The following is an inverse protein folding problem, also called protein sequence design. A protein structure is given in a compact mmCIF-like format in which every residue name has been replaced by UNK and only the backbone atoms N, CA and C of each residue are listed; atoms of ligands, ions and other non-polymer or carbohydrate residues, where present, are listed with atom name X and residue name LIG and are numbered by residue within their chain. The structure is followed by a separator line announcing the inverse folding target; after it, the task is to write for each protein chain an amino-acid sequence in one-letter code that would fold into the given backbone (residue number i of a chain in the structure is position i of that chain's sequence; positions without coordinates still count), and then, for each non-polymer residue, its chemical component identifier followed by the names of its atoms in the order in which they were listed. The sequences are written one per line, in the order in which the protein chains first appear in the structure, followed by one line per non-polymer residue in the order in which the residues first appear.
data_IF_931228177093
#
_entry.id   IF_931228177093
#
_cell.length_a   1.000
_cell.length_b   1.000
_cell.length_c   1.000
_cell.angle_alpha   90.00
_cell.angle_beta   90.00
_cell.angle_gamma   90.00
#
_symmetry.space_group_name_H-M   'P 1'
#
loop_
_entity.id
_entity.type
_entity.pdbx_description
1 polymer ?
#
# COMPACT_ATOMS: atom_id res chain seq x y z
N UNK A 1 6.96 0.89 5.59
CA UNK A 1 5.76 0.04 4.99
C UNK A 1 5.03 0.89 4.03
N UNK A 2 4.20 1.77 5.14
CA UNK A 2 3.06 3.01 4.51
C UNK A 2 3.29 3.94 3.31
N UNK A 3 4.68 4.41 3.66
CA UNK A 3 4.80 5.54 2.76
C UNK A 3 5.33 4.98 1.64
N UNK A 4 6.08 3.79 1.36
CA UNK A 4 6.09 3.33 0.42
C UNK A 4 4.79 2.54 -0.77
N UNK A 5 4.12 2.06 0.03
CA UNK A 5 2.48 2.06 -0.21
C UNK A 5 1.73 2.63 -0.87
N UNK A 6 2.05 4.25 -0.16
CA UNK A 6 0.86 4.84 -1.35
C UNK A 6 1.99 6.01 -2.03
N UNK A 7 3.05 5.43 -1.96
CA UNK A 7 3.93 6.17 -3.32
C UNK A 7 3.70 5.25 -4.64
N UNK A 8 3.62 3.82 -3.94
CA UNK A 8 3.55 2.49 -5.13
C UNK A 8 2.28 2.53 -5.40
N UNK A 9 0.96 3.09 -4.56
CA UNK A 9 -0.40 2.95 -5.75
C UNK A 9 -0.70 4.36 -5.94
N UNK A 10 -0.21 5.70 -5.68
CA UNK A 10 -0.18 6.56 -6.03
C UNK A 10 0.48 6.21 -7.46
N UNK A 11 1.54 5.93 -7.77
CA UNK A 11 2.32 5.61 -8.89
C UNK A 11 1.67 4.60 -10.04
N UNK A 12 0.85 3.05 -9.16
CA UNK A 12 0.01 2.96 -10.42
C UNK A 12 -1.05 3.34 -10.88
N UNK A 13 -2.32 4.57 -10.10
CA UNK A 13 -2.55 5.22 -10.42
C UNK A 13 -2.61 6.28 -11.32
N UNK A 14 -1.43 6.64 -11.31
CA UNK A 14 -0.69 7.25 -12.55
C UNK A 14 -0.68 6.66 -13.85
N UNK A 15 0.09 5.56 -13.57
CA UNK A 15 0.23 4.97 -15.25
C UNK A 15 -1.05 4.84 -15.70
N UNK A 16 -2.38 3.97 -14.62
CA UNK A 16 -3.52 3.77 -15.14
C UNK A 16 -3.79 5.03 -16.07
N UNK A 17 -4.14 6.59 -15.32
CA UNK A 17 -4.87 7.58 -15.87
C UNK A 17 -4.33 8.44 -16.58
N UNK A 18 -3.02 8.38 -16.47
CA UNK A 18 -2.26 9.36 -16.85
C UNK A 18 -1.20 8.81 -18.52
N UNK A 19 -0.25 7.80 -18.09
CA UNK A 19 0.98 7.56 -19.02
C UNK A 19 0.66 6.20 -19.77
N UNK A 20 -0.25 4.97 -19.40
CA UNK A 20 -0.84 4.36 -20.78
C UNK A 20 -1.63 5.06 -21.96
N UNK A 21 -2.60 6.04 -21.52
CA UNK A 21 -3.72 7.04 -22.53
C UNK A 21 -2.43 7.65 -23.35
N UNK A 22 -1.44 8.36 -22.69
CA UNK A 22 -0.70 9.24 -23.63
C UNK A 22 0.29 8.63 -24.09
N UNK A 23 0.46 7.64 -23.72
CA UNK A 23 1.78 6.63 -24.57
C UNK A 23 0.97 6.26 -25.57
N UNK A 24 -0.56 5.79 -25.66
CA UNK A 24 -1.51 5.35 -27.00
C UNK A 24 -1.68 7.02 -27.73
N UNK A 25 -1.75 7.81 -27.18
CA UNK A 25 -2.35 8.82 -27.78
C UNK A 25 -1.15 9.01 -28.66
N UNK A 26 -0.02 9.61 -28.25
CA UNK A 26 1.93 9.57 -28.66
C UNK A 26 1.66 8.67 -29.79
N UNK A 27 1.47 7.86 -29.84
CA UNK A 27 1.73 6.10 -30.68
C UNK A 27 0.44 6.58 -32.67
N UNK A 28 -0.57 7.18 -31.88
CA UNK A 28 -1.31 7.70 -33.23
C UNK A 28 -0.55 9.32 -33.78
N UNK A 29 -0.45 9.58 -32.47
CA UNK A 29 0.00 11.08 -33.44
C UNK A 29 1.55 10.87 -34.38
N UNK A 30 2.21 10.26 -33.38
CA UNK A 30 3.56 9.58 -34.26
C UNK A 30 3.07 9.10 -35.60
N UNK A 31 2.14 7.94 -35.94
CA UNK A 31 1.57 7.63 -37.24
C UNK A 31 0.93 8.56 -38.06
N UNK A 32 -0.02 9.53 -37.35
CA UNK A 32 -0.62 10.62 -38.29
C UNK A 32 0.66 11.47 -38.90
N UNK A 33 1.59 11.95 -38.24
CA UNK A 33 3.58 12.41 -38.16
C UNK A 33 3.81 12.06 -39.48
N UNK A 34 3.88 10.52 -39.21
CA UNK A 34 4.75 10.03 -40.34
C UNK A 34 3.97 9.87 -41.74
N UNK A 35 2.55 9.57 -41.25
CA UNK A 35 1.50 9.69 -42.76
C UNK A 35 1.54 10.87 -43.64
N UNK A 36 1.31 12.08 -42.46
CA UNK A 36 1.47 13.38 -42.90
C UNK A 36 2.85 13.60 -44.14
N UNK A 37 4.08 13.10 -43.36
CA UNK A 37 5.43 13.62 -43.73
C UNK A 37 5.73 12.86 -44.84
N UNK A 38 5.11 11.40 -45.32
CA UNK A 38 4.89 10.67 -46.46
C UNK A 38 3.59 11.00 -47.20
N UNK A 39 3.02 11.56 -47.36
CA UNK A 39 1.93 11.85 -48.33
C UNK A 39 2.35 12.78 -49.23
N UNK A 40 2.45 11.92 -50.33
CA UNK A 40 3.08 12.80 -51.77
C UNK A 40 2.18 14.37 -51.91
N UNK A 41 1.82 14.82 -50.93
CA UNK A 41 1.10 16.56 -51.41
C UNK A 41 1.51 17.73 -51.18
N UNK A 42 3.29 17.64 -50.93
CA UNK A 42 4.14 19.06 -50.82
C UNK A 42 4.85 18.80 -52.23
N UNK A 43 4.50 17.74 -53.40
CA UNK A 43 5.29 18.22 -54.65
C UNK A 43 4.20 18.43 -55.81
N UNK A 44 3.26 19.04 -55.26
CA UNK A 44 2.58 19.79 -57.03
C UNK A 44 3.18 21.23 -56.98
N UNK A 45 4.17 20.85 -57.74
CA UNK A 45 4.43 21.65 -58.86
C UNK A 45 5.43 22.07 -60.11
N UNK A 46 5.61 20.48 -60.45
CA UNK A 46 6.35 20.85 -61.84
C UNK A 46 5.84 19.78 -62.73
N UNK A 47 4.92 19.87 -63.70
CA UNK A 47 4.17 19.34 -64.64
C UNK A 47 5.10 19.63 -65.93
N UNK A 48 5.50 18.18 -66.11
CA UNK A 48 6.85 17.87 -66.91
C UNK A 48 6.67 16.36 -67.35
N UNK A 49 6.01 15.67 -68.06
CA UNK A 49 5.92 14.44 -69.25
C UNK A 49 6.87 13.41 -68.16
N UNK A 50 6.55 12.61 -67.99
CA UNK A 50 7.07 10.98 -68.81
C UNK A 50 7.69 10.36 -68.01
N UNK A 51 7.48 9.07 -67.64
CA UNK A 51 7.91 7.58 -67.35
C UNK A 51 8.52 7.27 -66.61
N UNK A 52 7.97 6.12 -65.97
CA UNK A 52 8.66 4.89 -64.85
C UNK A 52 10.16 5.09 -64.29
N UNK A 53 10.29 5.17 -62.78
CA UNK A 53 11.40 4.65 -62.88
C UNK A 53 11.12 4.82 -61.26
N UNK A 54 11.23 3.28 -60.24
CA UNK A 54 10.98 3.16 -58.59
C UNK A 54 11.92 4.04 -58.21
N UNK A 55 12.08 5.14 -57.45
CA UNK A 55 13.34 5.73 -56.61
C UNK A 55 13.11 5.84 -55.39
N UNK A 56 13.94 4.56 -54.56
CA UNK A 56 13.72 4.70 -52.79
C UNK A 56 13.17 6.31 -52.20
N UNK A 57 12.46 6.35 -50.97
CA UNK A 57 11.83 7.59 -50.13
C UNK A 57 13.12 7.85 -49.90
N UNK A 58 13.71 8.63 -49.28
CA UNK A 58 14.89 9.65 -48.89
C UNK A 58 16.14 9.94 -49.57
N UNK A 59 16.51 9.83 -50.93
CA UNK A 59 17.56 10.21 -51.48
C UNK A 59 17.72 11.99 -51.64
N UNK A 60 18.53 12.42 -50.57
CA UNK A 60 18.98 13.54 -50.50
C UNK A 60 20.20 13.74 -52.03
N UNK A 61 18.85 13.88 -53.12
CA UNK A 61 19.63 14.38 -54.28
C UNK A 61 20.11 15.62 -54.26
N UNK A 62 21.67 16.11 -54.32
CA UNK A 62 22.42 17.56 -53.85
C UNK A 62 21.99 18.24 -55.17
N UNK A 63 21.21 18.54 -56.33
CA UNK A 63 21.38 19.13 -56.95
C UNK A 63 20.19 19.79 -57.50
N UNK A 64 19.01 20.05 -56.40
CA UNK A 64 17.64 20.74 -56.25
C UNK A 64 17.62 20.92 -55.30
N UNK A 65 18.04 21.21 -53.96
CA UNK A 65 17.80 21.40 -52.55
C UNK A 65 17.69 23.24 -52.70
N UNK A 66 16.62 23.54 -53.01
CA UNK A 66 16.20 24.18 -53.02
C UNK A 66 15.83 24.90 -51.25
N UNK A 67 16.44 26.55 -50.49
CA UNK A 67 16.39 26.43 -48.78
C UNK A 67 14.63 26.24 -48.80
N UNK A 68 13.87 26.44 -49.36
CA UNK A 68 12.38 26.18 -49.11
C UNK A 68 11.44 24.81 -48.95
N UNK A 69 12.57 24.12 -49.47
CA UNK A 69 11.72 22.64 -49.61
C UNK A 69 12.81 22.10 -48.46
N UNK A 70 14.08 22.53 -48.23
CA UNK A 70 14.76 22.34 -46.80
C UNK A 70 13.96 23.11 -45.45
N UNK A 71 13.53 23.33 -45.75
CA UNK A 71 12.96 24.29 -44.51
C UNK A 71 11.00 23.38 -44.50
N UNK A 72 10.12 23.30 -45.41
CA UNK A 72 9.54 22.56 -45.80
C UNK A 72 9.38 21.21 -45.14
N UNK A 73 10.73 20.24 -45.42
CA UNK A 73 10.77 19.37 -45.14
C UNK A 73 10.91 19.57 -43.22
N UNK A 74 12.27 20.45 -42.69
CA UNK A 74 12.14 20.38 -41.59
C UNK A 74 10.93 20.67 -40.75
N UNK A 75 9.79 20.91 -40.52
CA UNK A 75 8.50 21.49 -39.80
C UNK A 75 8.59 19.97 -39.56
N UNK A 76 8.09 18.92 -39.91
CA UNK A 76 7.46 17.39 -40.36
C UNK A 76 8.49 16.54 -39.27
N UNK A 77 9.71 16.90 -39.95
CA UNK A 77 11.04 16.13 -38.49
C UNK A 77 10.86 16.66 -37.23
N UNK A 78 10.73 18.13 -37.33
CA UNK A 78 10.88 18.69 -36.16
C UNK A 78 9.71 17.99 -35.01
N UNK A 79 8.46 18.28 -35.72
CA UNK A 79 7.08 17.58 -35.44
C UNK A 79 7.35 15.92 -34.66
N UNK A 80 7.79 15.44 -35.22
CA UNK A 80 8.14 13.91 -34.98
C UNK A 80 9.40 13.48 -34.07
N UNK A 81 10.12 14.41 -34.54
CA UNK A 81 11.13 14.52 -32.93
C UNK A 81 10.61 14.93 -31.80
N UNK A 82 10.21 16.17 -31.53
CA UNK A 82 9.28 16.33 -30.20
C UNK A 82 8.07 15.19 -29.93
N UNK A 83 7.75 14.49 -31.15
CA UNK A 83 6.45 13.18 -30.32
C UNK A 83 7.28 11.88 -29.79
N UNK A 84 8.63 11.64 -30.55
CA UNK A 84 9.38 10.35 -29.92
C UNK A 84 9.91 11.03 -28.40
N UNK A 85 10.59 12.53 -28.52
CA UNK A 85 11.01 13.08 -27.03
C UNK A 85 9.75 12.97 -25.71
N UNK A 86 8.79 12.83 -26.35
CA UNK A 86 7.44 13.06 -25.85
C UNK A 86 7.40 11.29 -25.28
N UNK A 87 7.79 10.52 -26.23
CA UNK A 87 6.96 8.92 -26.18
C UNK A 87 8.01 8.56 -24.96
N UNK A 88 9.83 8.90 -25.26
CA UNK A 88 10.56 8.60 -24.00
C UNK A 88 10.48 8.76 -22.75
N UNK A 89 9.58 10.24 -22.51
CA UNK A 89 10.15 11.06 -21.01
C UNK A 89 9.09 9.96 -20.87
N UNK A 90 7.77 9.78 -21.43
CA UNK A 90 6.82 9.03 -20.99
C UNK A 90 7.01 7.22 -20.83
N UNK A 91 7.84 6.66 -21.43
CA UNK A 91 8.14 5.47 -21.15
C UNK A 91 9.24 5.42 -20.01
N UNK A 92 10.19 6.29 -20.01
CA UNK A 92 10.83 6.49 -18.57
C UNK A 92 10.12 6.81 -17.39
N UNK A 93 9.05 7.61 -17.27
CA UNK A 93 8.26 7.72 -16.00
C UNK A 93 7.54 6.88 -15.78
N UNK A 94 6.72 5.55 -17.14
CA UNK A 94 6.39 4.04 -16.50
C UNK A 94 7.39 2.78 -16.00
N UNK A 95 8.65 3.52 -16.56
CA UNK A 95 9.58 2.77 -15.73
C UNK A 95 10.09 2.44 -14.43
N UNK A 96 10.48 4.11 -14.21
CA UNK A 96 10.39 4.27 -12.92
C UNK A 96 9.19 4.15 -11.71
N UNK A 97 8.05 4.17 -12.55
CA UNK A 97 7.15 3.52 -11.60
C UNK A 97 6.34 2.18 -11.68
N UNK A 98 6.88 1.53 -12.59
CA UNK A 98 7.09 0.17 -12.27
C UNK A 98 7.77 -0.38 -11.32
N UNK A 99 9.46 0.08 -11.44
CA UNK A 99 10.47 -0.47 -10.42
C UNK A 99 10.00 0.21 -9.03
N UNK A 100 9.33 1.13 -8.95
CA UNK A 100 8.88 1.79 -7.36
C UNK A 100 7.70 0.62 -6.84
N UNK A 101 7.02 -0.28 -8.16
CA UNK A 101 5.90 -1.48 -7.50
C UNK A 101 6.32 -2.59 -6.78
N UNK A 102 7.51 -2.32 -8.22
CA UNK A 102 8.32 -3.91 -8.07
C UNK A 102 9.11 -3.70 -6.52
N UNK A 103 9.61 -2.56 -6.07
CA UNK A 103 10.26 -2.04 -4.83
C UNK A 103 9.67 -2.57 -3.77
N UNK A 104 8.28 -2.05 -3.98
CA UNK A 104 7.22 -2.26 -2.71
C UNK A 104 6.79 -3.96 -2.72
N UNK A 105 6.16 -4.90 -4.25
CA UNK A 105 5.85 -5.86 -3.44
C UNK A 105 7.26 -6.57 -3.13
N UNK A 106 8.22 -6.04 -3.35
CA UNK A 106 9.33 -7.32 -2.98
C UNK A 106 9.55 -7.59 -1.63
N UNK A 107 8.82 -6.13 -1.07
CA UNK A 107 8.91 -5.86 0.69
C UNK A 107 7.82 -6.74 1.27
N UNK A 108 6.50 -6.84 0.48
CA UNK A 108 5.69 -6.99 0.55
C UNK A 108 5.35 -8.47 1.80
N UNK A 109 5.95 -9.66 1.18
CA UNK A 109 6.05 -11.06 1.52
C UNK A 109 6.80 -11.14 3.01
N UNK A 110 8.35 -10.33 3.02
CA UNK A 110 9.07 -10.57 4.57
C UNK A 110 8.37 -9.36 5.14
N UNK A 111 7.68 -8.11 4.65
CA UNK A 111 6.91 -7.53 5.81
C UNK A 111 5.94 -7.76 6.24
N UNK A 112 5.18 -9.07 5.89
CA UNK A 112 3.72 -9.85 6.45
C UNK A 112 4.39 -11.52 7.34
N UNK A 113 5.57 -11.55 7.19
CA UNK A 113 6.19 -12.76 7.71
C UNK A 113 6.37 -12.41 9.05
N UNK A 114 7.18 -10.95 9.00
CA UNK A 114 8.01 -10.09 10.21
C UNK A 114 6.60 -9.66 11.41
N UNK A 115 5.56 -9.06 10.46
CA UNK A 115 4.38 -8.81 11.17
C UNK A 115 3.64 -9.94 11.98
N UNK A 116 3.64 -11.07 10.73
CA UNK A 116 2.91 -12.46 11.64
C UNK A 116 4.10 -13.25 12.83
N UNK A 117 5.54 -12.83 12.70
CA UNK A 117 5.84 -13.21 13.76
C UNK A 117 5.96 -12.24 14.98
N UNK A 118 5.89 -11.23 15.07
CA UNK A 118 5.30 -10.23 16.13
C UNK A 118 4.13 -10.39 16.80
N UNK A 119 3.34 -10.30 15.95
CA UNK A 119 1.55 -11.23 16.17
C UNK A 119 1.29 -12.28 16.88
N UNK A 120 2.45 -13.44 16.46
CA UNK A 120 2.40 -14.74 17.29
C UNK A 120 2.91 -14.41 18.97
N UNK A 121 4.04 -13.86 18.71
CA UNK A 121 4.66 -12.68 20.25
C UNK A 121 3.57 -12.40 21.07
N UNK A 122 3.46 -11.09 20.53
CA UNK A 122 2.37 -9.91 21.20
C UNK A 122 1.01 -10.26 21.40
N UNK A 123 0.59 -11.05 20.59
CA UNK A 123 -0.92 -11.41 20.26
C UNK A 123 -1.12 -12.44 21.77
N UNK A 124 0.00 -13.19 22.15
CA UNK A 124 -0.66 -14.09 23.03
C UNK A 124 -0.60 -13.20 24.53
N UNK A 125 0.54 -12.40 24.56
CA UNK A 125 0.81 -11.29 25.51
C UNK A 125 -0.48 -10.45 25.87
N UNK A 126 -1.15 -10.24 24.67
CA UNK A 126 -2.74 -9.37 24.83
C UNK A 126 -3.40 -10.06 25.25
N UNK A 127 -3.50 -10.96 24.83
CA UNK A 127 -4.73 -12.36 25.47
C UNK A 127 -4.58 -11.99 26.52
N UNK A 128 -3.73 -12.58 27.34
CA UNK A 128 -3.35 -12.56 28.67
C UNK A 128 -3.83 -11.18 28.97
N UNK A 129 -3.19 -10.31 28.93
CA UNK A 129 -3.63 -8.73 29.47
C UNK A 129 -5.18 -8.77 29.49
N UNK A 130 -5.79 -9.12 28.53
CA UNK A 130 -7.31 -8.78 28.22
C UNK A 130 -8.32 -9.40 29.02
N UNK A 131 -7.73 -10.59 29.46
CA UNK A 131 -8.21 -11.71 30.23
C UNK A 131 -8.28 -11.16 31.63
N UNK A 132 -7.17 -10.55 32.09
CA UNK A 132 -6.53 -10.87 33.62
C UNK A 132 -7.22 -8.84 33.43
N UNK A 133 -7.16 -8.35 33.04
CA UNK A 133 -7.79 -6.69 32.91
C UNK A 133 -9.27 -6.90 33.19
N UNK A 134 -9.83 -7.65 32.47
CA UNK A 134 -11.59 -7.95 32.48
C UNK A 134 -11.68 -8.43 33.58
N UNK A 135 -11.29 -10.01 34.16
CA UNK A 135 -11.57 -10.21 35.05
C UNK A 135 -11.34 -9.61 36.53
N UNK A 136 -10.37 -8.75 36.54
CA UNK A 136 -9.83 -7.76 37.59
C UNK A 136 -11.18 -6.41 37.62
N UNK A 137 -11.86 -6.43 36.65
CA UNK A 137 -13.28 -5.35 36.40
C UNK A 137 -14.55 -6.25 37.11
N UNK A 138 -14.74 -7.57 36.95
CA UNK A 138 -15.47 -8.52 37.24
C UNK A 138 -15.50 -8.20 38.97
N UNK A 139 -14.26 -8.88 39.49
CA UNK A 139 -13.93 -8.55 40.92
C UNK A 139 -14.48 -7.48 41.45
N UNK A 140 -13.60 -6.04 40.98
CA UNK A 140 -14.34 -4.73 41.08
C UNK A 140 -15.79 -4.27 41.19
N UNK A 141 -16.28 -4.97 40.37
CA UNK A 141 -17.93 -4.88 40.39
C UNK A 141 -18.54 -5.65 41.20
N UNK A 142 -18.40 -6.93 41.04
CA UNK A 142 -18.96 -7.62 42.59
C UNK A 142 -18.94 -7.26 43.72
N UNK A 143 -17.29 -7.15 44.32
CA UNK A 143 -17.06 -7.04 45.36
C UNK A 143 -16.54 -5.52 45.98
N UNK A 144 -16.57 -4.61 44.94
CA UNK A 144 -15.66 -3.21 45.23
C UNK A 144 -14.41 -3.05 45.42
N UNK A 145 -14.03 -1.72 45.71
CA UNK A 145 -12.73 -1.71 46.25
C UNK A 145 -11.99 -1.94 47.59
N UNK A 146 -12.89 -1.68 48.13
CA UNK A 146 -12.60 -2.36 49.93
C UNK A 146 -12.87 -3.30 50.14
N UNK A 147 -13.12 -4.66 49.77
CA UNK A 147 -13.65 -5.82 49.70
C UNK A 147 -12.43 -6.58 48.70
N UNK A 148 -11.43 -6.08 48.16
CA UNK A 148 -10.75 -6.64 46.86
C UNK A 148 -9.61 -7.33 47.66
N UNK A 149 -9.05 -8.65 47.22
CA UNK A 149 -7.72 -8.97 47.84
C UNK A 149 -6.65 -8.24 47.83
N UNK A 150 -5.51 -7.95 48.61
CA UNK A 150 -4.47 -7.07 48.69
C UNK A 150 -3.60 -7.81 47.66
N UNK A 151 -3.98 -8.67 47.55
CA UNK A 151 -3.05 -9.10 46.42
C UNK A 151 -3.17 -8.95 44.46
N UNK A 152 -4.80 -8.41 44.46
CA UNK A 152 -5.19 -8.01 43.72
C UNK A 152 -4.54 -6.71 43.27
N UNK A 153 -4.50 -6.13 43.78
CA UNK A 153 -4.50 -3.95 44.23
C UNK A 153 -3.60 -3.72 43.38
N UNK A 154 -2.35 -4.57 43.07
CA UNK A 154 -1.15 -3.79 42.61
C UNK A 154 -1.85 -4.21 40.88
N UNK A 155 -2.95 -5.01 40.70
CA UNK A 155 -3.14 -4.92 38.96
C UNK A 155 -4.78 -3.66 38.80
N UNK A 156 -5.07 -3.22 39.80
CA UNK A 156 -6.26 -2.32 39.77
C UNK A 156 -5.23 -0.97 39.35
N UNK A 157 -4.33 -0.46 39.23
CA UNK A 157 -3.64 0.37 38.78
C UNK A 157 -3.19 0.63 37.45
N UNK A 158 -2.58 -0.92 37.20
CA UNK A 158 -2.20 -1.52 36.05
C UNK A 158 -3.27 -1.74 34.76
N UNK A 159 -4.52 -1.99 35.38
CA UNK A 159 -5.97 -1.79 34.50
C UNK A 159 -6.31 -0.56 34.27
N UNK A 160 -6.16 0.41 35.13
CA UNK A 160 -6.45 1.63 34.49
C UNK A 160 -5.45 1.97 33.89
N UNK A 161 -4.33 1.80 33.72
CA UNK A 161 -3.31 2.52 32.48
C UNK A 161 -3.19 1.63 31.11
N UNK A 162 -3.92 0.31 31.50
CA UNK A 162 -3.98 -0.22 30.24
C UNK A 162 -5.26 0.11 29.28
N UNK A 163 -6.35 0.34 29.85
CA UNK A 163 -8.03 0.95 29.63
C UNK A 163 -7.69 2.37 29.57
N UNK A 164 -6.68 2.51 29.17
CA UNK A 164 -6.47 4.32 29.15
C UNK A 164 -7.38 5.78 30.39
N UNK A 165 -7.74 5.01 31.50
CA UNK A 165 -8.09 5.74 32.06
C UNK A 165 -7.32 6.51 32.90
N UNK A 166 -7.05 7.59 32.46
CA UNK A 166 -5.78 8.63 33.34
C UNK A 166 -5.82 9.31 34.32
N UNK A 167 -7.24 8.96 35.12
CA UNK A 167 -7.14 9.56 36.75
C UNK A 167 -7.08 8.42 37.36
N UNK A 168 -6.32 7.42 36.91
CA UNK A 168 -6.15 6.06 37.50
C UNK A 168 -7.32 5.10 38.23
N UNK A 169 -7.15 4.45 39.75
CA UNK A 169 -8.07 3.65 40.20
C UNK A 169 -9.50 4.04 40.04
N UNK A 170 -9.98 5.53 40.41
CA UNK A 170 -10.69 6.60 40.28
C UNK A 170 -11.71 6.51 39.12
N UNK A 171 -10.81 6.64 38.18
CA UNK A 171 -11.72 6.66 36.77
C UNK A 171 -12.23 5.30 36.10
N UNK A 172 -11.46 4.32 36.81
CA UNK A 172 -11.64 2.81 36.35
C UNK A 172 -13.27 2.43 36.80
N UNK A 173 -13.26 2.70 37.74
CA UNK A 173 -14.61 2.61 39.18
C UNK A 173 -15.59 3.11 38.55
N UNK A 174 -15.57 4.87 38.42
CA UNK A 174 -16.53 5.75 37.91
C UNK A 174 -16.96 5.06 36.58
N UNK A 175 -16.41 4.26 35.53
CA UNK A 175 -16.50 3.88 34.10
C UNK A 175 -16.75 2.30 33.77
N UNK A 176 -16.92 1.95 35.24
CA UNK A 176 -16.39 0.32 35.48
C UNK A 176 -17.30 -0.57 34.27
N UNK A 177 -18.25 -0.27 34.08
CA UNK A 177 -19.40 -0.94 33.17
C UNK A 177 -19.05 -0.68 31.97
N UNK A 178 -18.71 0.51 31.52
CA UNK A 178 -18.43 0.71 30.47
C UNK A 178 -16.87 0.03 29.72
N UNK A 179 -16.15 0.13 30.81
CA UNK A 179 -14.58 -0.70 30.58
C UNK A 179 -15.18 -1.65 30.14
N UNK A 180 -15.76 -2.63 31.24
CA UNK A 180 -15.68 -4.21 30.59
C UNK A 180 -16.69 -4.14 29.50
N UNK A 181 -17.45 -3.41 29.03
CA UNK A 181 -18.03 -4.05 27.86
C UNK A 181 -16.89 -3.58 26.26
N UNK A 182 -16.02 -2.17 26.58
CA UNK A 182 -14.89 -2.65 25.63
C UNK A 182 -14.36 -3.43 26.12
N UNK A 183 -13.04 -3.21 26.58
CA UNK A 183 -13.29 -4.94 27.10
C UNK A 183 -13.53 -6.42 26.16
N UNK A 184 -14.77 -6.58 26.57
CA UNK A 184 -15.16 -7.80 26.35
C UNK A 184 -15.43 -7.10 24.69
N UNK A 185 -15.62 -5.95 24.36
CA UNK A 185 -15.35 -5.75 22.42
C UNK A 185 -14.21 -6.12 22.17
N UNK A 186 -13.26 -5.96 22.58
CA UNK A 186 -11.95 -5.90 22.05
C UNK A 186 -11.47 -7.82 22.22
N UNK A 187 -12.02 -8.00 23.01
CA UNK A 187 -11.84 -9.47 23.16
C UNK A 187 -12.28 -10.30 22.37
N UNK A 188 -13.98 -10.07 21.70
CA UNK A 188 -14.53 -10.61 20.17
C UNK A 188 -13.89 -10.72 19.13
N UNK A 189 -13.16 -9.29 18.95
CA UNK A 189 -12.14 -8.76 17.90
C UNK A 189 -10.91 -9.90 17.62
N UNK A 190 -10.61 -10.31 18.87
CA UNK A 190 -9.27 -11.04 19.33
C UNK A 190 -9.39 -12.33 19.21
N UNK A 191 -10.66 -12.74 19.41
CA UNK A 191 -11.46 -14.21 19.23
C UNK A 191 -10.91 -14.67 21.17
N UNK A 192 -10.96 -13.76 21.59
CA UNK A 192 -10.95 -14.33 22.78
C UNK A 192 -12.19 -14.43 23.45
N UNK A 193 -12.87 -15.69 24.17
CA UNK A 193 -14.00 -16.18 24.77
C UNK A 193 -13.55 -15.88 26.44
N UNK A 194 -14.34 -14.17 26.93
CA UNK A 194 -14.57 -14.14 28.01
C UNK A 194 -15.68 -14.27 28.76
N UNK A 195 -17.09 -13.98 27.54
CA UNK A 195 -18.49 -13.96 28.40
C UNK A 195 -18.58 -15.20 28.28
N UNK A 196 -18.08 -16.61 27.59
CA UNK A 196 -18.80 -18.04 27.79
C UNK A 196 -18.87 -18.42 29.58
N UNK A 197 -19.86 -18.77 29.66
CA UNK A 197 -19.82 -19.63 30.79
C UNK A 197 -19.51 -20.94 31.96
N UNK A 198 -18.41 -21.56 30.55
CA UNK A 198 -17.30 -21.98 30.70
C UNK A 198 -15.76 -21.68 31.09
N UNK A 199 -15.72 -20.34 30.75
CA UNK A 199 -14.61 -18.86 31.21
C UNK A 199 -14.92 -18.12 32.52
N UNK A 200 -15.81 -18.41 33.01
CA UNK A 200 -16.46 -17.69 34.24
C UNK A 200 -15.91 -18.78 35.02
N UNK A 201 -16.11 -19.95 35.05
CA UNK A 201 -15.77 -20.96 35.91
C UNK A 201 -13.81 -21.04 36.36
N UNK A 202 -13.50 -20.16 34.91
CA UNK A 202 -11.72 -20.38 35.22
C UNK A 202 -11.33 -18.82 35.97
N UNK A 203 -12.19 -17.79 36.19
CA UNK A 203 -11.65 -16.74 36.72
C UNK A 203 -10.83 -16.62 37.91
N UNK A 204 -11.15 -17.51 38.98
CA UNK A 204 -9.97 -17.71 40.04
C UNK A 204 -8.89 -18.41 39.81
N UNK A 205 -8.65 -19.25 38.67
CA UNK A 205 -7.75 -19.99 38.20
C UNK A 205 -6.67 -18.53 37.49
N UNK A 206 -7.05 -17.60 36.68
CA UNK A 206 -6.72 -16.70 35.93
C UNK A 206 -6.33 -15.59 36.82
N UNK A 207 -6.85 -15.53 37.52
CA UNK A 207 -6.28 -14.35 38.76
C UNK A 207 -5.23 -15.20 39.70
N UNK A 208 -5.44 -16.10 39.94
CA UNK A 208 -4.33 -16.62 40.70
C UNK A 208 -3.12 -16.87 39.73
N UNK A 209 -3.34 -17.41 38.95
CA UNK A 209 -1.86 -17.69 37.82
C UNK A 209 -1.25 -16.05 37.54
N UNK A 210 -1.98 -15.32 37.37
CA UNK A 210 -1.69 -13.69 37.30
C UNK A 210 -0.76 -12.90 38.44
N UNK A 211 -1.98 -13.78 39.55
CA UNK A 211 -1.09 -13.49 40.82
C UNK A 211 0.45 -14.03 41.16
N UNK A 212 0.83 -15.32 40.54
CA UNK A 212 1.96 -16.22 40.69
C UNK A 212 2.87 -15.36 39.88
N UNK A 213 2.63 -15.35 38.84
CA UNK A 213 3.39 -14.64 37.91
C UNK A 213 4.03 -13.39 38.35
N UNK A 214 3.35 -12.48 38.75
CA UNK A 214 3.29 -11.18 39.31
C UNK A 214 4.41 -11.18 40.57
N UNK A 215 4.37 -12.80 41.10
CA UNK A 215 5.50 -12.41 41.99
C UNK A 215 6.94 -12.78 41.97
N UNK A 216 6.73 -13.45 40.46
CA UNK A 216 8.02 -13.96 40.25
C UNK A 216 8.75 -12.99 39.52
N UNK A 217 7.99 -11.93 38.82
CA UNK A 217 8.69 -10.79 37.55
C UNK A 217 9.52 -9.54 38.46
N UNK A 218 10.24 -9.34 37.74
CA UNK A 218 11.25 -7.86 37.83
C UNK A 218 10.32 -6.66 37.80
N UNK A 219 8.94 -6.62 37.41
CA UNK A 219 7.83 -5.36 37.37
C UNK A 219 6.85 -5.86 38.00
N UNK A 220 6.48 -6.87 38.94
CA UNK A 220 5.00 -7.00 39.49
C UNK A 220 4.00 -7.52 38.61
N UNK A 221 2.81 -6.39 38.89
CA UNK A 221 1.90 -6.61 37.78
C UNK A 221 1.92 -6.11 36.43
N UNK A 222 2.70 -5.06 36.40
CA UNK A 222 2.97 -4.45 34.97
C UNK A 222 3.49 -5.70 34.25
N UNK A 223 4.22 -6.04 34.57
CA UNK A 223 4.97 -7.38 33.42
C UNK A 223 4.22 -8.39 33.02
N UNK A 224 2.79 -8.58 33.91
CA UNK A 224 1.21 -9.22 33.58
C UNK A 224 0.49 -8.51 32.86
N UNK A 225 0.37 -7.13 33.01
CA UNK A 225 -0.38 -6.53 32.39
C UNK A 225 0.00 -5.63 31.81
N UNK A 226 1.14 -4.72 30.62
CA UNK A 226 1.88 -4.06 30.11
C UNK A 226 1.53 -4.23 28.77
N UNK A 227 1.39 -4.52 28.04
CA UNK A 227 1.51 -4.60 26.45
C UNK A 227 1.05 -3.44 26.20
N UNK A 228 1.64 -2.64 25.51
CA UNK A 228 1.57 -0.99 24.72
C UNK A 228 0.89 -1.62 23.41
N UNK A 229 0.56 -2.69 23.17
CA UNK A 229 -0.02 -3.57 21.86
C UNK A 229 -1.55 -2.95 21.73
N UNK A 230 -1.90 -2.73 20.85
CA UNK A 230 -3.24 -2.58 20.19
C UNK A 230 -4.09 -3.40 19.41
N UNK A 231 -4.92 -3.47 19.79
CA UNK A 231 -6.17 -4.31 18.61
C UNK A 231 -5.25 -5.09 17.36
N UNK A 232 -4.55 -3.64 16.93
CA UNK A 232 -3.96 -3.51 15.39
C UNK A 232 -3.43 -4.51 15.52
N UNK A 233 -2.11 -4.64 16.35
CA UNK A 233 -1.06 -5.48 16.55
C UNK A 233 -1.46 -6.95 16.86
N UNK A 234 -2.34 -7.05 17.14
CA UNK A 234 -2.95 -8.80 16.91
C UNK A 234 -3.72 -9.36 16.12
N UNK A 235 -4.74 -8.65 15.70
CA UNK A 235 -5.48 -8.63 14.22
C UNK A 235 -4.65 -8.51 13.27
N UNK A 236 -3.75 -7.74 12.86
CA UNK A 236 -3.36 -6.85 11.98
C UNK A 236 -3.37 -7.50 10.38
N UNK A 237 -4.16 -6.28 9.67
CA UNK A 237 -4.21 -6.80 8.46
C UNK A 237 -2.78 -6.75 7.50
N UNK A 238 -2.48 -8.35 6.68
CA UNK A 238 -1.67 -8.76 5.76
C UNK A 238 -1.41 -6.98 4.70
N UNK A 239 -0.44 -6.73 4.26
CA UNK A 239 -0.38 -6.31 2.94
C UNK A 239 -0.52 -6.80 2.02
N UNK A 240 -1.43 -6.15 0.93
CA UNK A 240 -1.44 -7.24 -0.48
C UNK A 240 -0.48 -6.45 -1.18
N UNK A 241 -0.15 -6.87 -2.04
CA UNK A 241 1.14 -7.07 -3.60
C UNK A 241 0.11 -5.62 -4.29
N UNK A 242 0.58 -4.80 -4.49
CA UNK A 242 -0.16 -4.41 -5.97
C UNK A 242 0.04 -4.75 -7.19
N UNK A 243 -1.38 -4.90 -8.24
CA UNK A 243 -1.42 -4.78 -9.48
C UNK A 243 -0.43 -4.37 -10.26
N UNK A 244 0.70 -4.94 -11.02
CA UNK A 244 1.77 -4.34 -12.23
C UNK A 244 0.73 -4.17 -13.28
N UNK A 245 1.07 -2.69 -13.66
CA UNK A 245 0.36 -2.38 -14.92
C UNK A 245 0.21 -3.42 -16.23
N UNK A 246 -0.83 -3.19 -17.09
CA UNK A 246 -0.56 -4.16 -18.09
C UNK A 246 0.07 -4.22 -18.77
N UNK A 247 0.53 -2.84 -19.18
CA UNK A 247 1.48 -3.00 -20.15
C UNK A 247 3.13 -3.05 -19.13
N UNK A 248 3.95 -4.22 -19.91
CA UNK A 248 5.17 -4.56 -19.70
C UNK A 248 6.13 -4.28 -20.58
N UNK A 249 6.56 -3.31 -20.46
CA UNK A 249 7.87 -2.91 -21.39
C UNK A 249 8.73 -3.15 -22.01
N UNK A 250 8.52 -5.29 -21.82
CA UNK A 250 8.79 -6.28 -22.85
C UNK A 250 7.72 -6.05 -24.28
N UNK A 251 7.07 -5.48 -24.37
CA UNK A 251 6.15 -5.72 -24.96
C UNK A 251 6.16 -4.18 -25.75
N UNK A 252 6.73 -3.56 -25.65
CA UNK A 252 6.63 -1.68 -26.26
C UNK A 252 7.08 -1.91 -27.68
N UNK A 253 6.24 -2.12 -28.43
CA UNK A 253 6.67 -2.51 -29.95
C UNK A 253 7.68 -0.95 -30.27
N UNK A 254 8.36 -1.05 -30.99
CA UNK A 254 9.19 0.05 -31.74
C UNK A 254 8.50 1.34 -32.48
N UNK A 255 7.85 2.48 -32.37
CA UNK A 255 6.90 3.43 -32.42
C UNK A 255 6.67 2.92 -34.39
N UNK A 256 7.84 2.85 -35.23
CA UNK A 256 7.69 1.90 -36.40
C UNK A 256 6.93 1.02 -37.13
N UNK A 257 6.27 0.14 -35.85
CA UNK A 257 5.89 -1.24 -36.52
C UNK A 257 4.10 -1.42 -35.87
N UNK A 258 3.54 -0.58 -36.79
CA UNK A 258 1.81 -0.29 -36.91
C UNK A 258 1.71 -0.97 -37.99
N UNK A 259 2.36 -1.86 -38.64
CA UNK A 259 1.77 -3.24 -39.84
C UNK A 259 2.38 -4.16 -39.21
N UNK A 260 2.00 -5.10 -38.76
CA UNK A 260 0.00 -5.73 -39.84
C UNK A 260 -0.64 -6.01 -38.11
N UNK A 261 -2.06 -6.10 -38.91
CA UNK A 261 -2.86 -6.67 -38.35
C UNK A 261 -4.26 -5.92 -38.48
N UNK A 262 -4.45 -6.46 -40.28
CA UNK A 262 -5.27 -6.77 -41.14
C UNK A 262 -6.12 -7.92 -39.89
#
# INVERSE_FOLDING_TARGET
MRNLYLLSALAAEDIDARVVPQLRESRVQYADALQAATAPGTLASVSGSSSVSKISPLAFSRSAASLPLALQQRVPLDRLFQIEQRFVRLLSALWNAEQSIFAFNRHVAPFNAFTAAEQRCWGSLYRSSLKVAYFVCEELTEKGMESVSTELLPFVSIVASFTGCCGGHRELLSKLNAIMLDLAERAKKVQVPLESLSWQKKRPQVLAEAIAASKIACRRAAAVVSCLTTEADVVGLPLTELAMPALRLIHVLPLSQLQDNA
#
